data_IF_033529274430
#
_entry.id   IF_033529274430
#
_cell.length_a   1.000
_cell.length_b   1.000
_cell.length_c   1.000
_cell.angle_alpha   90.00
_cell.angle_beta   90.00
_cell.angle_gamma   90.00
#
_symmetry.space_group_name_H-M   'P 1'
#
loop_
_entity.id
_entity.type
_entity.pdbx_description
1 polymer ?
#
# COMPACT_ATOMS: atom_id res chain seq x y z
N UNK A 1 44.49 28.87 4.54
CA UNK A 1 42.35 28.84 4.41
C UNK A 1 41.96 28.55 3.12
N UNK A 2 40.85 28.07 2.74
CA UNK A 2 40.98 27.77 1.76
C UNK A 2 39.55 28.05 1.44
N UNK A 3 39.51 29.74 0.55
CA UNK A 3 38.08 30.41 0.26
C UNK A 3 37.27 29.17 -0.29
N UNK A 4 35.86 29.20 0.02
CA UNK A 4 34.92 28.60 0.01
C UNK A 4 34.33 29.28 -1.35
N UNK A 5 34.52 28.67 -2.73
CA UNK A 5 34.40 29.20 -3.99
C UNK A 5 33.21 29.58 -4.34
N UNK A 6 31.87 29.04 -4.01
CA UNK A 6 30.48 28.97 -4.07
C UNK A 6 29.21 28.44 -3.52
N UNK A 7 28.34 29.02 -2.64
CA UNK A 7 27.12 28.72 -1.80
C UNK A 7 26.18 28.43 -2.54
N UNK A 8 25.76 27.81 -2.55
CA UNK A 8 24.39 27.40 -3.43
C UNK A 8 23.25 27.09 -2.17
N UNK A 9 22.46 28.05 -1.88
CA UNK A 9 21.33 28.09 -0.96
C UNK A 9 19.80 27.94 -1.84
N UNK A 10 18.48 27.53 -1.13
CA UNK A 10 17.60 27.01 -1.73
C UNK A 10 16.37 26.15 -0.64
N UNK A 11 15.58 26.26 -1.26
CA UNK A 11 14.33 25.73 -0.51
C UNK A 11 13.81 24.65 -1.68
N UNK A 12 13.45 23.25 -1.52
CA UNK A 12 13.08 22.86 -2.00
C UNK A 12 11.55 22.18 -1.16
N UNK A 13 10.19 21.82 -2.25
CA UNK A 13 8.99 21.73 -1.67
C UNK A 13 8.47 20.73 -2.36
N UNK A 14 8.29 19.62 -2.35
CA UNK A 14 7.18 18.47 -2.73
C UNK A 14 6.07 18.22 -2.45
N UNK A 15 4.72 18.46 -2.99
CA UNK A 15 3.76 18.39 -2.85
C UNK A 15 2.73 16.82 -3.17
N UNK A 16 1.69 16.72 -2.14
CA UNK A 16 1.82 15.30 -2.25
C UNK A 16 1.12 14.94 -3.57
N UNK A 17 1.41 13.70 -4.59
CA UNK A 17 0.69 13.38 -5.69
C UNK A 17 -0.26 12.53 -5.25
N UNK A 18 -1.26 11.91 -6.09
CA UNK A 18 -2.13 11.05 -5.73
C UNK A 18 -1.97 10.00 -6.78
N UNK A 19 -2.21 8.82 -7.04
CA UNK A 19 -1.57 7.50 -7.57
C UNK A 19 -2.64 7.47 -8.95
N UNK A 20 -3.78 7.72 -9.24
CA UNK A 20 -4.67 7.80 -9.91
C UNK A 20 -4.59 6.78 -11.29
N UNK A 21 -4.82 5.49 -10.62
CA UNK A 21 -4.70 4.16 -11.24
C UNK A 21 -6.01 4.40 -12.19
N UNK A 22 -5.84 3.88 -13.31
CA UNK A 22 -7.16 3.53 -14.19
C UNK A 22 -8.29 2.71 -13.51
N UNK A 23 -7.76 1.55 -13.08
CA UNK A 23 -8.50 0.97 -12.33
C UNK A 23 -8.69 1.69 -10.72
N UNK A 24 -10.05 1.69 -9.93
CA UNK A 24 -10.38 2.05 -9.41
C UNK A 24 -9.86 1.16 -8.07
N UNK A 25 -9.12 1.27 -6.81
CA UNK A 25 -8.86 0.33 -5.46
C UNK A 25 -10.09 -0.22 -4.69
N UNK A 26 -10.72 -1.62 -5.65
CA UNK A 26 -11.80 -2.39 -5.28
C UNK A 26 -11.08 -3.34 -4.95
N UNK A 27 -12.76 -4.15 -3.73
CA UNK A 27 -12.84 -5.76 -3.61
C UNK A 27 -14.10 -6.40 -3.71
N UNK A 28 -13.97 -7.41 -3.74
CA UNK A 28 -15.05 -8.71 -3.99
C UNK A 28 -14.97 -9.75 -2.82
N UNK A 29 -15.48 -10.06 -1.98
CA UNK A 29 -15.20 -10.77 -0.55
C UNK A 29 -16.93 -11.69 -0.39
N UNK A 30 -16.17 -13.26 -0.70
CA UNK A 30 -17.43 -14.06 -0.70
C UNK A 30 -17.00 -15.12 0.06
N UNK A 31 -18.28 -15.00 1.60
CA UNK A 31 -18.60 -16.04 2.67
C UNK A 31 -18.39 -16.89 2.00
N UNK A 32 -17.13 -18.08 1.79
CA UNK A 32 -17.48 -19.81 2.36
C UNK A 32 -18.10 -20.81 3.62
N UNK A 33 -17.90 -22.06 3.56
CA UNK A 33 -18.51 -22.56 4.76
C UNK A 33 -16.81 -22.35 5.88
N UNK A 34 -16.11 -22.72 5.36
CA UNK A 34 -14.85 -22.56 6.20
C UNK A 34 -13.75 -21.10 6.28
N UNK A 35 -14.28 -20.05 5.23
CA UNK A 35 -12.96 -19.19 4.90
C UNK A 35 -13.62 -17.85 4.23
N UNK A 36 -12.78 -17.12 3.41
CA UNK A 36 -13.53 -16.22 2.43
C UNK A 36 -12.35 -16.07 1.10
N UNK A 37 -13.52 -16.18 0.44
CA UNK A 37 -12.64 -16.27 -1.09
C UNK A 37 -12.90 -14.30 -0.96
N UNK A 38 -11.84 -13.76 -1.42
CA UNK A 38 -11.12 -12.39 -1.63
C UNK A 38 -10.72 -12.08 -3.35
N UNK A 39 -10.95 -11.25 -3.45
CA UNK A 39 -10.42 -10.93 -4.95
C UNK A 39 -10.20 -9.35 -5.03
N UNK A 40 -9.11 -8.63 -4.62
CA UNK A 40 -8.64 -6.98 -4.34
C UNK A 40 -8.16 -7.17 -5.55
N UNK A 41 -7.88 -5.23 -6.05
CA UNK A 41 -6.95 -5.11 -6.60
C UNK A 41 -5.82 -4.63 -5.96
N UNK A 42 -4.80 -5.38 -5.66
CA UNK A 42 -3.68 -5.74 -5.23
C UNK A 42 -2.57 -6.03 -5.71
N UNK A 43 -1.14 -5.29 -5.08
CA UNK A 43 0.00 -5.41 -5.68
C UNK A 43 1.03 -6.20 -4.87
N UNK A 44 1.00 -6.80 -3.61
CA UNK A 44 0.69 -7.66 -2.77
C UNK A 44 0.04 -8.61 -1.88
N UNK A 45 -0.47 -9.75 -2.62
CA UNK A 45 -1.19 -10.87 -2.02
C UNK A 45 -1.24 -11.51 -0.63
N UNK A 46 0.03 -11.64 -0.37
CA UNK A 46 0.49 -12.40 0.70
C UNK A 46 0.22 -11.19 2.02
N UNK A 47 0.65 -9.94 1.71
CA UNK A 47 0.54 -9.01 2.75
C UNK A 47 -1.13 -8.88 3.05
N UNK A 48 -1.79 -8.13 1.78
CA UNK A 48 -3.61 -8.71 1.93
C UNK A 48 -4.21 -9.98 2.48
N UNK A 49 -3.78 -11.23 2.41
CA UNK A 49 -3.93 -11.99 3.23
C UNK A 49 -3.92 -12.01 4.57
N UNK A 50 -2.26 -11.97 4.93
CA UNK A 50 -2.06 -12.01 6.60
C UNK A 50 -2.41 -10.99 7.36
N UNK A 51 -2.92 -9.45 6.43
CA UNK A 51 -3.56 -8.29 7.17
C UNK A 51 -5.54 -8.97 7.52
N UNK A 52 -6.02 -9.22 5.95
CA UNK A 52 -7.41 -9.87 6.96
C UNK A 52 -7.50 -10.52 7.53
N UNK A 53 -6.59 -11.65 7.82
CA UNK A 53 -6.57 -12.95 8.96
C UNK A 53 -6.23 -12.53 10.25
N UNK A 54 -5.38 -11.19 10.24
CA UNK A 54 -5.21 -10.44 11.70
C UNK A 54 -6.44 -9.43 12.02
N UNK A 55 -6.59 -8.69 11.23
CA UNK A 55 -8.32 -8.23 11.08
C UNK A 55 -8.97 -8.95 12.25
N UNK A 56 -9.44 -9.90 11.53
CA UNK A 56 -10.79 -10.97 11.36
C UNK A 56 -10.27 -11.83 12.80
N UNK A 57 -9.16 -12.00 13.01
CA UNK A 57 -8.86 -13.07 13.93
C UNK A 57 -8.75 -14.28 13.38
N UNK A 58 -8.44 -14.82 12.33
CA UNK A 58 -8.51 -16.15 11.82
C UNK A 58 -7.47 -16.62 11.28
N UNK A 59 -7.15 -18.11 11.30
CA UNK A 59 -5.69 -18.50 11.03
C UNK A 59 -5.54 -18.25 9.36
N UNK A 60 -4.41 -17.52 9.03
CA UNK A 60 -3.56 -17.28 7.72
C UNK A 60 -4.05 -18.13 6.81
N UNK A 61 -4.24 -19.44 7.00
CA UNK A 61 -4.14 -20.58 5.86
C UNK A 61 -5.89 -20.83 5.88
N UNK A 62 -6.41 -19.82 5.64
CA UNK A 62 -7.83 -20.09 6.02
C UNK A 62 -8.69 -18.66 4.56
#
# INVERSE_FOLDING_TARGET
>A
ENPIAKVIKGTFNCGPQYHYTMEPQCCVCVPTEDGLDVYPSTQYIDFTQTSIARCLGIPENR
#
